data_IF_696738666559
#
_entry.id   IF_696738666559
#
_cell.length_a   1.000
_cell.length_b   1.000
_cell.length_c   1.000
_cell.angle_alpha   90.00
_cell.angle_beta   90.00
_cell.angle_gamma   90.00
#
_symmetry.space_group_name_H-M   'P 1'
#
loop_
_entity.id
_entity.type
_entity.pdbx_description
1 polymer ?
#
# COMPACT_ATOMS: atom_id res chain seq x y z
N UNK A 1 -9.96 -15.35 20.62
CA UNK A 1 -8.59 -15.01 21.10
C UNK A 1 -8.51 -14.18 21.47
N UNK A 2 -8.21 -14.22 22.64
CA UNK A 2 -8.16 -12.68 23.81
C UNK A 2 -7.42 -11.72 23.10
N UNK A 3 -8.26 -10.83 23.50
CA UNK A 3 -8.29 -9.42 23.06
C UNK A 3 -6.85 -8.35 23.88
N UNK A 4 -6.07 -9.53 24.27
CA UNK A 4 -5.19 -9.14 25.25
C UNK A 4 -3.60 -8.63 24.86
N UNK A 5 -4.08 -8.43 23.46
CA UNK A 5 -2.39 -8.11 23.23
C UNK A 5 -1.48 -6.72 22.68
N UNK A 6 -2.98 -6.15 23.12
CA UNK A 6 -2.59 -4.51 22.71
C UNK A 6 -1.44 -4.40 24.03
N UNK A 7 -0.16 -4.28 23.82
CA UNK A 7 0.77 -3.66 24.96
C UNK A 7 0.48 -2.17 25.56
N UNK A 8 -0.86 -1.35 25.06
CA UNK A 8 -1.04 -0.20 25.19
C UNK A 8 -2.65 -0.25 25.74
N UNK A 9 -2.93 0.69 26.25
CA UNK A 9 -4.64 1.19 26.42
C UNK A 9 -5.31 2.46 25.34
N UNK A 10 -6.51 2.35 25.14
CA UNK A 10 -6.93 3.77 23.83
C UNK A 10 -6.81 4.22 24.41
N UNK A 11 -6.41 4.92 25.97
CA UNK A 11 -5.96 6.09 26.48
C UNK A 11 -5.01 6.66 26.14
N UNK A 12 -3.53 5.71 26.32
CA UNK A 12 -2.31 5.65 26.26
C UNK A 12 -2.28 6.24 24.44
N UNK A 13 -2.81 5.58 23.61
CA UNK A 13 -2.64 5.86 22.06
C UNK A 13 -3.36 7.20 22.09
N UNK A 14 -4.48 7.43 22.46
CA UNK A 14 -4.76 8.87 21.88
C UNK A 14 -3.89 10.04 22.65
N UNK A 15 -3.25 9.59 23.78
CA UNK A 15 -2.46 10.91 24.94
C UNK A 15 -1.40 10.72 24.20
N UNK A 16 -0.52 9.35 23.40
CA UNK A 16 0.54 9.58 22.46
C UNK A 16 -0.03 10.59 21.05
N UNK A 17 -1.03 10.44 20.96
CA UNK A 17 -1.19 11.85 19.66
C UNK A 17 -1.82 12.92 19.80
N UNK A 18 -1.44 13.41 21.25
CA UNK A 18 -2.18 14.94 21.50
C UNK A 18 -1.37 15.61 22.42
N UNK A 19 -0.66 14.95 23.21
CA UNK A 19 0.21 15.36 24.01
C UNK A 19 1.48 16.16 23.54
N UNK A 20 1.30 17.30 24.58
CA UNK A 20 2.51 18.11 23.62
C UNK A 20 2.03 18.95 22.72
N UNK A 21 2.51 18.42 21.23
CA UNK A 21 1.69 19.28 20.13
C UNK A 21 1.69 17.90 19.72
N UNK A 22 0.16 18.27 19.01
CA UNK A 22 -0.45 17.17 18.36
C UNK A 22 0.15 16.56 17.00
N UNK A 23 -0.86 15.46 16.70
CA UNK A 23 0.13 14.52 15.18
C UNK A 23 1.16 14.25 15.21
N UNK A 24 1.95 13.89 14.82
CA UNK A 24 3.21 12.99 14.48
C UNK A 24 4.33 13.79 13.55
N UNK A 25 4.01 14.17 12.45
CA UNK A 25 4.70 15.63 11.93
C UNK A 25 4.70 17.03 12.37
N UNK A 26 6.05 17.60 11.72
CA UNK A 26 6.43 18.91 11.75
C UNK A 26 7.45 19.49 10.69
N UNK A 27 7.67 20.58 10.41
CA UNK A 27 8.06 21.04 9.14
C UNK A 27 9.06 21.89 9.95
N UNK A 28 10.82 21.39 9.77
CA UNK A 28 11.88 22.59 10.04
C UNK A 28 12.59 22.86 9.24
N UNK A 29 12.98 24.20 9.20
CA UNK A 29 13.65 24.54 7.81
C UNK A 29 15.09 23.79 8.34
N UNK A 30 15.79 24.01 6.84
CA UNK A 30 17.17 22.98 6.68
C UNK A 30 18.39 24.25 6.19
N UNK A 31 17.83 25.67 6.29
CA UNK A 31 19.02 26.34 5.70
C UNK A 31 18.60 27.43 7.00
N UNK A 32 19.93 28.14 7.22
CA UNK A 32 19.72 29.30 8.11
C UNK A 32 18.65 30.01 8.49
N UNK A 33 18.29 30.94 9.17
CA UNK A 33 17.06 31.71 8.75
C UNK A 33 17.05 32.94 9.99
N UNK A 34 18.65 33.41 10.07
CA UNK A 34 18.77 34.48 11.55
C UNK A 34 19.28 35.45 11.60
N UNK A 35 19.91 36.03 10.30
CA UNK A 35 19.78 37.34 9.52
C UNK A 35 19.57 37.64 8.63
N UNK A 36 19.14 39.04 8.16
CA UNK A 36 18.57 39.62 7.46
C UNK A 36 19.31 39.04 5.83
N UNK A 37 20.27 38.75 6.21
CA UNK A 37 21.04 38.63 4.91
C UNK A 37 20.54 36.87 4.88
N UNK A 38 20.59 35.97 5.48
CA UNK A 38 19.75 34.76 5.56
C UNK A 38 18.66 34.57 4.69
N UNK A 39 17.57 35.47 5.36
CA UNK A 39 16.27 36.09 5.06
C UNK A 39 16.32 36.10 3.22
N UNK A 40 17.20 36.87 3.07
CA UNK A 40 17.28 37.84 1.72
C UNK A 40 17.96 36.58 0.82
N UNK A 41 18.21 35.65 1.10
CA UNK A 41 18.62 34.47 0.20
C UNK A 41 17.53 33.39 0.34
N UNK A 42 16.81 33.18 1.42
CA UNK A 42 16.06 32.31 1.50
C UNK A 42 14.49 32.51 0.78
N UNK A 43 14.19 34.63 0.69
CA UNK A 43 12.68 34.83 0.26
C UNK A 43 13.53 35.82 -1.06
N UNK A 44 12.95 36.91 -0.72
CA UNK A 44 13.34 37.97 -1.82
C UNK A 44 13.90 39.22 -1.24
N UNK A 45 15.21 39.17 -2.31
CA UNK A 45 14.80 39.02 -3.78
C UNK A 45 15.65 37.53 -4.04
N UNK A 46 16.59 36.89 -3.27
CA UNK A 46 17.53 35.73 -3.50
C UNK A 46 17.04 34.41 -3.89
N UNK A 47 15.47 34.58 -3.86
CA UNK A 47 14.87 33.05 -4.38
C UNK A 47 14.85 33.43 -5.92
N UNK A 48 14.81 34.29 -6.07
CA UNK A 48 14.32 34.62 -7.85
C UNK A 48 15.30 33.97 -8.44
N UNK A 49 16.37 33.73 -8.26
CA UNK A 49 17.66 33.17 -8.82
C UNK A 49 17.21 31.44 -9.05
N UNK A 50 16.93 31.08 -8.17
CA UNK A 50 16.39 29.38 -8.40
C UNK A 50 15.22 29.23 -9.04
N UNK A 51 14.75 30.38 -9.05
CA UNK A 51 12.93 30.22 -9.66
C UNK A 51 13.22 30.07 -11.23
N UNK A 52 14.51 31.26 -11.76
CA UNK A 52 14.64 31.71 -13.02
C UNK A 52 15.70 29.95 -13.86
N UNK A 53 16.00 29.68 -12.74
CA UNK A 53 16.81 28.41 -13.20
C UNK A 53 16.13 27.24 -13.52
N UNK A 54 15.17 27.38 -12.94
CA UNK A 54 13.98 26.23 -12.34
C UNK A 54 13.26 26.38 -13.89
N UNK A 55 12.89 27.91 -14.40
CA UNK A 55 12.23 27.69 -15.71
C UNK A 55 12.93 28.20 -16.57
N UNK A 56 14.15 27.99 -16.82
CA UNK A 56 14.82 27.39 -17.66
C UNK A 56 15.32 26.12 -18.54
N UNK A 57 14.98 25.03 -16.91
CA UNK A 57 15.58 23.83 -16.59
C UNK A 57 14.84 23.17 -15.48
N UNK A 58 13.78 22.78 -16.26
CA UNK A 58 12.74 22.26 -14.92
C UNK A 58 13.55 20.95 -14.23
N UNK A 59 14.33 20.10 -14.50
CA UNK A 59 15.43 19.44 -13.57
C UNK A 59 16.02 19.74 -12.52
N UNK A 60 16.61 21.21 -12.45
CA UNK A 60 17.61 21.56 -11.36
C UNK A 60 16.28 22.42 -10.01
N UNK A 61 15.13 21.26 -10.55
CA UNK A 61 14.01 21.61 -9.08
C UNK A 61 14.68 20.53 -8.51
N UNK A 62 15.14 19.54 -8.75
CA UNK A 62 15.60 18.36 -7.66
C UNK A 62 16.87 18.84 -7.27
N UNK A 63 17.69 19.93 -7.78
CA UNK A 63 19.18 20.41 -6.91
C UNK A 63 18.77 21.44 -6.00
N UNK A 64 17.75 22.31 -6.37
CA UNK A 64 17.54 23.53 -5.25
C UNK A 64 16.49 23.71 -4.73
N UNK A 65 15.57 22.21 -4.28
CA UNK A 65 13.93 22.43 -3.79
C UNK A 65 14.22 20.79 -3.13
N UNK A 66 13.46 20.87 -2.21
CA UNK A 66 13.01 19.18 -1.44
C UNK A 66 12.39 18.34 -2.51
N UNK A 67 12.34 18.83 -3.60
CA UNK A 67 11.45 17.80 -4.24
C UNK A 67 12.32 16.40 -4.73
N UNK A 68 13.38 16.50 -4.43
CA UNK A 68 14.27 14.69 -5.06
C UNK A 68 14.05 14.24 -3.53
N UNK A 69 13.87 14.24 -2.51
CA UNK A 69 13.59 13.40 -1.31
C UNK A 69 11.80 13.43 -0.91
N UNK A 70 11.30 14.26 -1.46
CA UNK A 70 9.74 14.96 -0.69
C UNK A 70 8.74 13.98 -1.74
N UNK A 71 7.92 12.83 -0.69
CA UNK A 71 7.09 11.90 -1.20
C UNK A 71 5.77 12.39 -0.70
N UNK A 72 4.49 12.09 -1.56
CA UNK A 72 3.13 12.31 -0.91
C UNK A 72 2.51 11.15 -0.64
N UNK A 73 2.26 10.97 0.68
CA UNK A 73 1.40 9.72 1.14
C UNK A 73 0.11 10.18 1.13
N UNK A 74 -0.73 9.67 -0.29
CA UNK A 74 -2.40 10.21 -0.61
C UNK A 74 -3.08 9.26 -0.25
N UNK A 75 -4.27 9.99 0.20
CA UNK A 75 -5.26 8.64 0.42
C UNK A 75 -6.63 8.95 0.84
N UNK A 76 -7.48 8.29 0.17
CA UNK A 76 -9.03 8.86 0.77
C UNK A 76 -9.93 8.10 1.93
N UNK A 77 -8.88 7.13 2.37
CA UNK A 77 -9.42 6.48 3.36
C UNK A 77 -11.11 5.61 3.65
N UNK A 78 -10.69 5.07 1.71
CA UNK A 78 -11.94 4.57 1.97
C UNK A 78 -11.42 2.98 1.85
N UNK A 79 -10.22 2.67 2.19
CA UNK A 79 -9.81 1.29 2.98
C UNK A 79 -8.77 1.39 4.01
N UNK A 80 -9.30 1.91 5.63
CA UNK A 80 -8.08 2.45 6.31
C UNK A 80 -7.99 1.06 7.12
N UNK A 81 -6.92 0.63 6.78
CA UNK A 81 -6.42 -0.71 7.35
C UNK A 81 -7.53 -2.15 7.57
N UNK A 82 -8.05 -2.44 9.16
CA UNK A 82 -9.15 -3.11 8.89
C UNK A 82 -10.42 -2.92 9.23
N UNK A 83 -10.17 -1.11 8.95
CA UNK A 83 -11.72 -0.59 9.89
C UNK A 83 -12.75 -0.11 8.79
N UNK A 84 -11.80 -0.12 6.87
CA UNK A 84 -13.06 0.10 5.91
C UNK A 84 -12.83 1.44 5.97
N UNK A 85 -13.93 1.92 5.08
CA UNK A 85 -14.32 3.21 5.16
C UNK A 85 -14.79 4.11 5.90
N UNK A 86 -13.68 4.95 6.86
CA UNK A 86 -14.28 5.98 7.94
C UNK A 86 -14.14 7.37 6.89
N UNK A 87 -13.53 7.05 5.84
CA UNK A 87 -13.08 8.11 5.25
C UNK A 87 -11.59 9.46 5.70
N UNK A 88 -11.53 10.55 4.51
CA UNK A 88 -10.66 10.84 4.60
C UNK A 88 -9.70 11.32 5.56
N UNK A 89 -10.31 12.41 6.54
CA UNK A 89 -9.98 12.79 7.38
C UNK A 89 -10.11 11.78 8.66
N UNK A 90 -10.24 10.68 8.91
CA UNK A 90 -10.43 9.36 9.64
C UNK A 90 -9.00 8.63 9.23
N UNK A 91 -8.53 8.75 8.28
CA UNK A 91 -7.14 8.25 7.44
C UNK A 91 -5.92 8.70 8.09
N UNK A 92 -6.16 10.33 8.47
CA UNK A 92 -5.00 11.38 8.58
C UNK A 92 -4.17 10.48 9.70
N UNK A 93 -4.66 10.22 10.93
CA UNK A 93 -3.11 9.13 12.15
C UNK A 93 -2.25 8.43 11.33
N UNK A 94 -2.95 7.44 10.55
CA UNK A 94 -2.54 6.59 9.47
C UNK A 94 -1.52 7.22 8.44
N UNK A 95 -1.91 8.08 7.84
CA UNK A 95 -0.65 8.90 6.84
C UNK A 95 0.17 9.24 7.28
N UNK A 96 -0.15 9.72 8.75
CA UNK A 96 1.29 10.86 9.53
C UNK A 96 2.51 9.55 9.94
N UNK A 97 1.38 8.30 9.95
CA UNK A 97 1.84 7.37 10.65
C UNK A 97 3.35 7.17 9.61
N UNK A 98 2.74 6.60 8.67
CA UNK A 98 3.53 6.57 6.91
C UNK A 98 4.49 7.22 7.04
N UNK A 99 4.40 8.96 7.07
CA UNK A 99 5.42 9.63 6.44
C UNK A 99 6.37 9.87 8.06
N UNK A 100 6.17 9.40 9.17
CA UNK A 100 7.14 8.99 10.30
C UNK A 100 8.17 7.72 9.91
N UNK A 101 7.23 6.44 9.25
CA UNK A 101 8.38 5.48 9.01
C UNK A 101 8.99 5.66 7.92
N UNK A 102 8.53 6.39 6.76
CA UNK A 102 9.45 7.06 5.70
C UNK A 102 10.74 7.55 6.07
N UNK A 103 10.55 8.55 6.84
CA UNK A 103 11.56 9.21 7.94
C UNK A 103 12.49 8.65 8.52
N UNK A 104 11.79 7.82 9.16
CA UNK A 104 12.36 6.53 10.62
C UNK A 104 13.37 5.80 9.03
N UNK A 105 13.16 5.31 8.49
CA UNK A 105 13.31 3.60 7.88
C UNK A 105 14.06 4.31 6.84
N UNK A 106 14.11 4.75 5.97
CA UNK A 106 14.66 5.47 4.59
C UNK A 106 15.50 7.42 4.21
N UNK A 107 14.81 7.54 5.47
CA UNK A 107 15.33 9.26 5.55
C UNK A 107 14.79 9.94 4.32
N UNK A 108 13.79 9.67 3.63
CA UNK A 108 13.21 10.48 3.17
C UNK A 108 11.71 11.37 3.83
N UNK A 109 11.54 12.43 3.21
CA UNK A 109 10.85 13.46 3.57
C UNK A 109 9.56 13.43 3.23
N UNK A 110 8.19 13.12 3.82
CA UNK A 110 7.12 12.75 3.37
C UNK A 110 5.79 13.63 4.10
N UNK A 111 4.95 13.49 3.89
CA UNK A 111 3.84 14.81 3.81
C UNK A 111 2.69 13.78 3.39
N UNK A 112 1.23 13.87 4.55
CA UNK A 112 0.25 13.02 4.38
C UNK A 112 -0.77 14.02 3.34
N UNK A 113 -1.65 13.96 2.45
CA UNK A 113 -2.61 14.34 1.67
C UNK A 113 -3.96 13.40 1.57
N UNK A 114 -4.78 14.20 2.70
CA UNK A 114 -6.33 13.37 2.28
C UNK A 114 -6.92 14.34 1.76
N UNK A 115 -7.20 13.52 0.65
CA UNK A 115 -8.36 13.85 -0.73
C UNK A 115 -9.84 13.24 -0.41
N UNK A 116 -10.51 14.31 -0.42
CA UNK A 116 -11.78 14.13 0.27
C UNK A 116 -12.93 13.96 -0.88
N UNK A 117 -12.53 12.65 -1.97
CA UNK A 117 -13.64 11.96 -2.77
C UNK A 117 -13.41 10.60 -3.19
N UNK A 118 -14.36 9.68 -3.47
CA UNK A 118 -14.69 8.44 -3.57
C UNK A 118 -15.01 8.09 -4.80
N UNK A 119 -14.74 9.56 -5.81
CA UNK A 119 -14.71 9.39 -7.32
C UNK A 119 -13.37 9.18 -7.85
N UNK A 120 -13.24 8.57 -8.79
CA UNK A 120 -11.73 8.12 -8.87
C UNK A 120 -11.19 9.00 -9.52
N UNK A 121 -11.71 9.56 -10.56
CA UNK A 121 -11.31 10.34 -11.96
C UNK A 121 -10.86 12.00 -11.36
N UNK A 122 -12.41 12.30 -9.91
CA UNK A 122 -12.00 13.42 -9.35
C UNK A 122 -10.29 13.13 -8.45
N UNK A 123 -10.31 12.21 -7.93
CA UNK A 123 -9.00 11.28 -6.98
C UNK A 123 -7.55 11.83 -7.92
N UNK A 124 -7.73 10.84 -9.05
CA UNK A 124 -6.81 11.31 -10.47
C UNK A 124 -6.32 12.80 -10.48
N UNK A 125 -7.14 13.35 -10.97
CA UNK A 125 -7.28 14.55 -11.08
C UNK A 125 -6.70 16.09 -10.25
N UNK A 126 -7.18 15.50 -8.60
CA UNK A 126 -6.50 16.01 -7.83
C UNK A 126 -4.71 15.40 -7.67
N UNK A 127 -4.40 14.57 -7.81
CA UNK A 127 -3.08 13.79 -7.25
C UNK A 127 -2.11 13.99 -8.34
N UNK A 128 -2.69 13.92 -10.04
CA UNK A 128 -1.71 14.36 -11.28
C UNK A 128 -0.91 15.91 -11.53
N UNK A 129 -1.93 16.74 -11.14
CA UNK A 129 -1.81 18.36 -10.58
C UNK A 129 -0.32 18.80 -9.53
N UNK A 130 -0.17 17.70 -8.66
CA UNK A 130 0.84 17.52 -7.90
C UNK A 130 2.35 17.06 -8.10
N UNK A 131 2.25 16.72 -9.54
CA UNK A 131 3.92 16.11 -9.85
C UNK A 131 5.02 17.17 -9.50
N UNK A 132 4.50 18.14 -9.63
CA UNK A 132 5.78 19.38 -10.25
C UNK A 132 6.32 19.31 -8.24
N UNK A 133 5.32 19.29 -7.44
CA UNK A 133 5.81 19.59 -5.59
C UNK A 133 6.39 18.40 -5.34
N UNK A 134 6.32 16.95 -6.16
CA UNK A 134 6.68 15.83 -5.10
C UNK A 134 8.15 14.79 -5.86
N UNK A 135 9.31 13.92 -5.46
CA UNK A 135 9.85 13.47 -6.43
C UNK A 135 9.45 11.78 -6.68
N UNK A 136 8.01 11.62 -5.56
CA UNK A 136 7.20 10.07 -5.84
C UNK A 136 5.88 10.40 -5.33
N UNK A 137 5.10 9.63 -5.54
CA UNK A 137 3.52 9.18 -5.11
C UNK A 137 3.60 8.39 -4.21
N UNK A 138 3.02 7.94 -2.62
CA UNK A 138 2.63 6.72 -1.94
C UNK A 138 1.09 6.79 -2.22
N UNK A 139 0.52 6.02 -2.92
CA UNK A 139 -1.27 5.59 -2.40
C UNK A 139 -0.78 4.58 -1.01
N UNK A 140 -2.30 4.78 -0.67
CA UNK A 140 -2.42 4.44 0.98
C UNK A 140 -4.03 4.05 1.11
N UNK A 141 -4.38 3.05 1.66
CA UNK A 141 -5.65 2.84 2.27
C UNK A 141 -6.74 3.55 1.26
N UNK A 142 -6.65 2.94 0.03
CA UNK A 142 -7.80 3.08 -0.95
C UNK A 142 -8.34 1.86 -1.38
N UNK A 143 -9.63 1.98 -1.55
CA UNK A 143 -10.43 1.12 -1.51
C UNK A 143 -10.67 -0.11 -3.14
N UNK A 144 -10.60 -1.45 -3.33
CA UNK A 144 -10.50 -2.00 -4.77
C UNK A 144 -12.16 -1.76 -4.95
N UNK A 145 -12.39 -2.00 -6.03
CA UNK A 145 -11.60 -1.76 -7.82
C UNK A 145 -10.87 -0.45 -7.84
N UNK A 146 -11.19 0.69 -7.10
CA UNK A 146 -10.70 1.99 -7.91
C UNK A 146 -9.08 2.61 -7.27
N UNK A 147 -8.70 1.74 -6.45
CA UNK A 147 -7.15 1.67 -6.46
C UNK A 147 -6.24 1.22 -7.36
N UNK A 148 -6.66 -0.02 -8.28
CA UNK A 148 -6.43 -0.29 -9.78
C UNK A 148 -6.42 1.12 -10.43
N UNK A 149 -7.37 0.92 -10.74
CA UNK A 149 -7.35 2.09 -11.83
C UNK A 149 -6.69 3.58 -11.47
N UNK A 150 -7.04 4.10 -10.37
CA UNK A 150 -6.24 5.36 -9.83
C UNK A 150 -4.64 4.88 -10.16
N UNK A 151 -3.99 3.45 -9.30
CA UNK A 151 -2.37 3.49 -9.74
C UNK A 151 -2.33 3.28 -11.12
N UNK A 152 -3.10 2.60 -12.18
CA UNK A 152 -2.55 2.51 -13.26
C UNK A 152 -2.46 3.99 -14.26
N UNK A 153 -4.01 4.23 -14.03
CA UNK A 153 -3.98 5.78 -14.84
C UNK A 153 -2.84 7.11 -14.05
N UNK A 154 -2.18 7.28 -12.71
CA UNK A 154 -1.49 7.73 -12.25
C UNK A 154 0.05 7.60 -12.63
N UNK A 155 -0.24 6.51 -12.74
CA UNK A 155 1.88 5.84 -13.46
C UNK A 155 1.65 5.77 -14.91
N UNK A 156 0.15 5.94 -15.89
CA UNK A 156 0.39 6.55 -17.46
C UNK A 156 0.58 8.12 -17.51
N UNK A 157 0.04 9.07 -16.90
CA UNK A 157 0.03 10.14 -16.95
C UNK A 157 1.14 11.24 -16.05
N UNK A 158 1.85 10.76 -15.12
CA UNK A 158 2.51 11.33 -14.02
C UNK A 158 4.00 11.08 -14.58
N UNK A 159 5.27 12.01 -14.12
CA UNK A 159 6.61 11.66 -14.57
C UNK A 159 7.25 11.58 -13.39
N UNK A 160 6.63 11.29 -12.49
CA UNK A 160 7.34 10.38 -11.08
C UNK A 160 6.90 9.36 -10.76
N UNK A 161 7.56 8.78 -9.97
CA UNK A 161 7.08 7.31 -9.64
C UNK A 161 5.79 7.51 -8.73
N UNK A 162 4.45 6.53 -9.09
CA UNK A 162 3.52 6.39 -8.28
C UNK A 162 3.47 4.67 -7.73
N UNK A 163 3.57 4.64 -6.22
CA UNK A 163 3.21 3.14 -5.76
C UNK A 163 1.99 3.49 -4.61
N UNK A 164 1.79 2.35 -4.94
CA UNK A 164 0.57 1.48 -3.73
C UNK A 164 1.48 0.74 -3.10
N UNK A 165 1.45 1.47 -1.88
CA UNK A 165 1.71 0.26 -0.89
C UNK A 165 0.74 -1.11 -0.20
N UNK A 166 -0.36 -0.77 0.16
CA UNK A 166 -1.19 -2.16 0.10
C UNK A 166 -1.04 -3.12 -1.09
N UNK A 167 -0.86 -2.70 -1.97
CA UNK A 167 -0.69 -3.51 -3.39
C UNK A 167 0.41 -4.02 -3.29
N UNK A 168 1.41 -3.86 -3.46
CA UNK A 168 3.00 -3.91 -4.30
C UNK A 168 3.74 -4.08 -2.53
N UNK A 169 3.92 -2.94 -2.01
CA UNK A 169 4.40 -3.25 -0.62
C UNK A 169 4.18 -4.64 -0.13
N UNK A 170 2.56 -5.18 0.35
CA UNK A 170 2.15 -6.71 0.89
C UNK A 170 2.67 -7.30 -0.25
N UNK A 171 2.44 -7.15 -1.84
CA UNK A 171 3.24 -8.56 -2.59
C UNK A 171 4.57 -8.82 -2.51
N UNK A 172 5.65 -7.39 -2.08
CA UNK A 172 7.39 -8.35 -1.93
C UNK A 172 7.43 -8.86 -0.76
N UNK A 173 6.64 -8.45 0.43
CA UNK A 173 7.09 -8.67 1.59
C UNK A 173 6.24 -10.39 1.62
N UNK A 174 5.41 -10.39 1.24
CA UNK A 174 4.60 -11.83 1.09
C UNK A 174 5.20 -12.70 0.55
N UNK A 175 5.88 -12.12 -0.87
CA UNK A 175 6.56 -12.96 -1.64
C UNK A 175 8.18 -13.46 -1.07
N UNK A 176 8.58 -12.50 -0.31
CA UNK A 176 10.06 -12.95 0.40
C UNK A 176 9.75 -13.65 1.66
N UNK A 177 8.83 -13.51 1.95
CA UNK A 177 8.48 -14.62 3.19
C UNK A 177 7.83 -16.18 2.35
N UNK A 178 7.46 -15.95 2.09
CA UNK A 178 6.89 -17.20 0.87
C UNK A 178 8.35 -17.93 0.53
N UNK A 179 9.31 -17.31 -0.51
CA UNK A 179 10.30 -18.07 -0.42
C UNK A 179 11.12 -18.43 0.31
N UNK A 180 11.10 -17.86 2.05
CA UNK A 180 12.06 -18.60 3.03
C UNK A 180 11.31 -19.69 3.72
N UNK A 181 9.74 -19.56 3.28
CA UNK A 181 9.12 -20.75 3.89
C UNK A 181 9.00 -21.89 2.87
N UNK A 182 9.23 -21.59 1.59
CA UNK A 182 9.53 -22.37 0.75
C UNK A 182 10.82 -23.45 0.98
N UNK A 183 11.36 -22.82 1.17
CA UNK A 183 13.49 -23.16 1.60
C UNK A 183 13.37 -23.81 2.50
N UNK A 184 12.57 -23.60 3.82
CA UNK A 184 12.76 -24.14 4.97
C UNK A 184 11.83 -25.62 4.94
N UNK A 185 10.73 -25.73 4.10
CA UNK A 185 10.03 -26.89 3.95
C UNK A 185 10.62 -27.53 2.78
N UNK A 186 11.77 -26.97 2.30
CA UNK A 186 11.96 -27.82 0.68
C UNK A 186 10.82 -27.87 -0.08
N UNK A 187 10.32 -26.71 -0.65
CA UNK A 187 9.10 -26.74 -1.76
C UNK A 187 9.86 -26.07 -2.60
N UNK A 188 9.56 -26.40 -3.51
CA UNK A 188 9.04 -25.53 -4.94
C UNK A 188 8.01 -24.59 -5.34
N UNK A 189 8.34 -23.60 -5.44
CA UNK A 189 7.14 -22.45 -6.10
C UNK A 189 6.79 -23.06 -7.23
N UNK A 190 6.93 -23.66 -8.11
CA UNK A 190 6.68 -24.35 -9.23
C UNK A 190 5.64 -25.43 -8.89
N UNK A 191 5.50 -25.95 -7.81
CA UNK A 191 5.19 -27.80 -7.12
C UNK A 191 3.66 -27.33 -6.60
N UNK A 192 3.96 -26.16 -5.66
CA UNK A 192 2.91 -25.79 -4.05
C UNK A 192 1.66 -25.47 -4.86
N UNK A 193 0.72 -25.66 -3.85
CA UNK A 193 -0.57 -25.63 -3.86
C UNK A 193 -1.10 -24.44 -3.21
N UNK A 194 -1.60 -23.39 -3.54
CA UNK A 194 -1.25 -21.88 -3.00
C UNK A 194 -3.38 -21.20 -3.02
N UNK A 195 -3.85 -21.57 -1.65
CA UNK A 195 -4.83 -21.07 -1.55
C UNK A 195 -4.97 -19.65 -1.22
N UNK A 196 -5.86 -18.82 -1.58
CA UNK A 196 -5.95 -17.16 -1.07
C UNK A 196 -7.04 -17.14 -0.40
N UNK A 197 -7.05 -16.42 0.59
CA UNK A 197 -8.65 -16.22 1.64
C UNK A 197 -8.58 -14.53 1.42
N UNK A 198 -9.54 -13.84 0.40
CA UNK A 198 -9.10 -12.36 0.08
C UNK A 198 -8.88 -12.28 -1.25
N UNK A 199 -9.76 -11.31 -2.32
CA UNK A 199 -9.29 -11.14 -3.63
C UNK A 199 -9.78 -9.67 -3.39
N UNK A 200 -9.32 -8.96 -2.67
CA UNK A 200 -8.86 -7.25 -2.74
C UNK A 200 -7.43 -6.83 -3.02
N UNK A 201 -7.76 -5.44 -3.33
CA UNK A 201 -6.10 -5.28 -3.41
C UNK A 201 -4.93 -5.75 -3.19
N UNK A 202 -4.73 -6.08 -2.16
CA UNK A 202 -3.40 -6.72 -1.39
C UNK A 202 -3.25 -8.49 -2.09
N UNK A 203 -4.34 -8.80 -2.15
CA UNK A 203 -4.38 -10.29 -2.68
C UNK A 203 -4.27 -10.84 -3.71
N UNK A 204 -4.78 -9.73 -4.75
CA UNK A 204 -4.39 -9.82 -6.05
C UNK A 204 -2.59 -9.53 -6.67
N UNK A 205 -2.52 -8.25 -5.91
CA UNK A 205 -1.21 -8.13 -5.88
C UNK A 205 -0.02 -9.49 -5.43
N UNK A 206 -0.22 -9.71 -4.46
CA UNK A 206 0.65 -11.03 -3.81
C UNK A 206 0.53 -12.22 -4.99
N UNK A 207 -0.98 -12.75 -5.39
CA UNK A 207 -0.97 -13.31 -6.23
C UNK A 207 -0.16 -13.01 -7.96
N UNK A 208 -0.26 -12.31 -8.22
CA UNK A 208 0.16 -11.78 -9.08
C UNK A 208 1.53 -11.42 -8.93
N UNK A 209 2.03 -11.18 -7.79
CA UNK A 209 3.56 -11.50 -8.31
C UNK A 209 4.19 -13.19 -7.90
N UNK A 210 3.94 -13.37 -7.80
CA UNK A 210 4.27 -15.13 -7.07
C UNK A 210 3.81 -15.89 -8.57
N UNK A 211 2.95 -15.24 -9.14
CA UNK A 211 2.81 -16.39 -10.20
C UNK A 211 3.95 -15.78 -11.01
N UNK A 212 4.40 -14.35 -11.49
CA UNK A 212 5.34 -13.74 -12.00
C UNK A 212 6.36 -14.46 -11.63
N UNK A 213 6.82 -14.84 -10.24
CA UNK A 213 8.18 -15.71 -9.49
C UNK A 213 7.85 -17.15 -10.18
N UNK A 214 7.03 -17.60 -10.90
CA UNK A 214 6.94 -19.01 -11.43
C UNK A 214 5.94 -20.03 -10.70
N UNK A 215 4.88 -19.52 -9.80
CA UNK A 215 3.90 -20.39 -9.06
C UNK A 215 3.14 -20.03 -10.66
N UNK A 216 2.49 -22.11 -10.67
CA UNK A 216 1.67 -22.04 -12.01
C UNK A 216 0.55 -21.78 -12.10
N UNK A 217 -0.43 -20.64 -12.79
CA UNK A 217 -1.65 -20.33 -12.72
C UNK A 217 -3.30 -21.19 -12.42
N UNK A 218 -2.82 -22.63 -12.43
CA UNK A 218 -4.27 -23.35 -11.82
C UNK A 218 -3.25 -24.09 -10.56
N UNK A 219 -2.10 -23.55 -9.91
CA UNK A 219 -1.97 -24.01 -8.69
C UNK A 219 -2.60 -23.12 -7.38
N UNK A 220 -3.17 -22.09 -7.76
CA UNK A 220 -3.41 -21.12 -7.25
C UNK A 220 -5.52 -20.51 -6.84
N UNK A 221 -5.70 -20.99 -6.12
CA UNK A 221 -7.12 -20.97 -5.88
C UNK A 221 -7.74 -19.24 -4.44
N UNK A 222 -8.05 -18.60 -5.78
CA UNK A 222 -8.47 -17.08 -4.82
C UNK A 222 -10.05 -17.34 -4.67
N UNK A 223 -9.95 -17.11 -3.35
CA UNK A 223 -11.27 -16.88 -3.19
C UNK A 223 -12.12 -15.68 -2.42
N UNK A 224 -13.09 -15.29 -2.92
CA UNK A 224 -13.66 -13.60 -2.23
C UNK A 224 -14.94 -14.06 -1.52
N UNK A 225 -15.50 -13.29 -0.88
CA UNK A 225 -16.53 -13.35 0.46
C UNK A 225 -17.39 -14.45 0.02
N UNK A 226 -17.51 -14.74 -1.73
CA UNK A 226 -18.85 -15.88 -2.18
C UNK A 226 -18.07 -16.72 -2.83
N UNK A 227 -16.80 -16.96 -2.39
CA UNK A 227 -15.95 -18.53 -2.74
C UNK A 227 -15.04 -18.27 -3.72
N UNK A 228 -14.33 -19.26 -4.38
CA UNK A 228 -13.76 -19.43 -5.28
C UNK A 228 -13.63 -18.80 -6.75
N UNK A 229 -12.75 -18.05 -6.87
CA UNK A 229 -12.36 -17.60 -8.58
C UNK A 229 -12.80 -18.76 -9.74
N UNK A 230 -13.53 -18.67 -10.22
CA UNK A 230 -13.58 -20.00 -10.86
C UNK A 230 -14.11 -19.35 -12.75
N UNK A 231 -13.67 -20.17 -13.87
CA UNK A 231 -14.41 -19.90 -15.22
C UNK A 231 -15.54 -19.81 -15.21
N UNK A 232 -16.34 -19.11 -16.08
CA UNK A 232 -17.45 -18.76 -15.87
C UNK A 232 -18.49 -18.35 -14.60
N UNK A 233 -17.93 -18.14 -13.79
CA UNK A 233 -18.38 -17.25 -12.03
C UNK A 233 -18.16 -15.50 -12.94
N UNK A 234 -19.26 -14.56 -13.08
CA UNK A 234 -19.39 -13.44 -13.08
C UNK A 234 -18.52 -12.27 -12.55
N UNK A 235 -17.38 -12.07 -12.73
CA UNK A 235 -16.08 -11.23 -12.19
C UNK A 235 -16.01 -10.17 -12.68
N UNK A 236 -14.87 -9.35 -11.83
CA UNK A 236 -14.72 -7.79 -12.36
C UNK A 236 -13.27 -8.60 -13.96
N UNK A 237 -13.29 -7.34 -14.52
CA UNK A 237 -11.43 -7.57 -14.72
C UNK A 237 -10.22 -8.00 -14.07
N UNK A 238 -10.30 -7.44 -12.81
CA UNK A 238 -9.12 -8.11 -12.47
C UNK A 238 -9.26 -9.07 -11.46
N UNK A 239 -10.30 -9.76 -10.95
CA UNK A 239 -10.07 -11.08 -10.47
C UNK A 239 -10.33 -11.99 -11.44
N UNK A 240 -10.89 -11.54 -12.69
CA UNK A 240 -11.13 -12.77 -13.56
C UNK A 240 -9.90 -13.16 -14.50
N UNK A 241 -8.74 -12.63 -13.81
CA UNK A 241 -6.92 -12.44 -14.41
C UNK A 241 -6.76 -13.86 -13.41
N UNK A 242 -7.49 -14.28 -12.24
CA UNK A 242 -6.77 -15.27 -11.39
C UNK A 242 -7.82 -16.44 -11.22
N UNK A 243 -8.96 -16.38 -11.90
CA UNK A 243 -10.04 -17.39 -11.97
C UNK A 243 -9.19 -18.17 -12.73
N UNK A 244 -9.49 -19.86 -12.02
CA UNK A 244 -9.03 -20.72 -12.66
C UNK A 244 -10.48 -21.73 -13.21
N UNK A 245 -9.99 -22.68 -13.65
CA UNK A 245 -10.83 -24.20 -14.09
C UNK A 245 -10.93 -24.93 -13.00
N UNK A 246 -12.10 -25.16 -12.19
CA UNK A 246 -11.97 -26.12 -11.00
C UNK A 246 -13.59 -26.17 -10.53
N UNK A 247 -13.52 -27.24 -10.41
CA UNK A 247 -15.00 -28.32 -9.53
C UNK A 247 -15.21 -27.38 -7.93
N UNK A 248 -14.24 -26.79 -7.05
CA UNK A 248 -14.24 -25.81 -6.04
C UNK A 248 -14.96 -25.05 -5.72
N UNK A 249 -15.79 -24.85 -5.26
CA UNK A 249 -16.08 -23.49 -4.34
C UNK A 249 -16.43 -22.58 -3.58
N UNK A 250 -15.53 -23.63 -2.08
CA UNK A 250 -15.67 -22.97 -1.16
C UNK A 250 -13.95 -22.49 -0.72
N UNK A 251 -13.86 -22.23 0.26
CA UNK A 251 -12.37 -21.75 0.89
C UNK A 251 -11.68 -22.91 1.49
N UNK A 252 -12.87 -23.43 2.21
CA UNK A 252 -12.89 -25.26 2.65
C UNK A 252 -12.05 -26.07 1.45
N UNK A 253 -12.45 -25.94 0.51
CA UNK A 253 -12.18 -26.78 -0.59
C UNK A 253 -10.86 -26.20 -1.16
N UNK A 254 -10.56 -25.47 -1.41
CA UNK A 254 -9.47 -24.43 -1.83
C UNK A 254 -8.23 -24.76 -0.82
N UNK A 255 -8.57 -24.71 0.50
CA UNK A 255 -7.59 -25.09 1.70
C UNK A 255 -7.18 -26.42 1.56
N UNK A 256 -8.05 -27.55 1.20
CA UNK A 256 -7.86 -29.07 0.94
C UNK A 256 -6.86 -29.50 0.07
N UNK A 257 -5.80 -29.94 1.01
CA UNK A 257 -4.38 -29.96 0.31
C UNK A 257 -3.88 -29.40 -0.48
N UNK A 258 -3.99 -28.05 -0.15
CA UNK A 258 -2.87 -26.65 -0.22
C UNK A 258 -1.71 -26.73 0.37
N UNK A 259 -0.39 -26.81 0.24
CA UNK A 259 0.86 -26.38 0.77
C UNK A 259 0.81 -24.88 1.74
N UNK A 260 0.19 -24.32 0.63
CA UNK A 260 0.67 -22.79 1.57
C UNK A 260 -1.13 -22.12 1.40
N UNK A 261 -1.56 -21.29 2.22
CA UNK A 261 -2.67 -20.56 2.69
C UNK A 261 -2.26 -18.97 2.75
N UNK A 262 -2.71 -18.02 1.86
CA UNK A 262 -2.35 -16.53 2.21
C UNK A 262 -3.75 -16.15 2.58
N UNK A 263 -3.48 -15.41 3.50
CA UNK A 263 -4.76 -14.92 4.39
C UNK A 263 -4.66 -13.07 4.44
N UNK A 264 -5.48 -12.56 3.31
CA UNK A 264 -5.66 -11.00 3.48
C UNK A 264 -7.23 -11.03 3.30
N UNK A 265 -8.13 -11.63 4.33
CA UNK A 265 -9.11 -11.35 4.54
C UNK A 265 -9.81 -10.48 5.63
N UNK A 266 -10.88 -10.80 6.23
CA UNK A 266 -11.42 -10.51 7.56
C UNK A 266 -11.38 -11.60 8.59
N UNK A 267 -10.78 -11.35 9.49
CA UNK A 267 -10.46 -12.07 10.95
C UNK A 267 -10.96 -13.30 10.94
N UNK A 268 -10.82 -14.68 11.62
CA UNK A 268 -11.45 -16.44 11.29
C UNK A 268 -11.85 -16.55 10.04
N UNK A 269 -11.52 -15.69 9.22
CA UNK A 269 -11.75 -16.74 8.15
C UNK A 269 -11.67 -18.25 7.80
N UNK A 270 -10.39 -18.20 8.30
CA UNK A 270 -9.53 -18.96 8.36
C UNK A 270 -9.51 -19.88 9.48
N UNK A 271 -9.53 -20.96 9.44
CA UNK A 271 -10.36 -21.93 10.87
C UNK A 271 -9.25 -23.30 10.64
N UNK A 272 -8.89 -23.70 12.38
CA UNK A 272 -7.83 -24.77 12.52
C UNK A 272 -8.08 -26.33 12.03
N UNK A 273 -9.75 -26.02 11.25
CA UNK A 273 -9.97 -27.21 10.98
C UNK A 273 -9.50 -27.17 9.35
N UNK A 274 -9.59 -26.45 8.81
CA UNK A 274 -9.16 -26.01 7.19
C UNK A 274 -7.40 -26.19 7.79
N UNK A 275 -6.89 -25.67 8.52
CA UNK A 275 -5.13 -25.59 8.30
C UNK A 275 -4.70 -27.36 8.43
N UNK A 276 -5.52 -28.19 9.24
CA UNK A 276 -5.23 -29.47 10.12
C UNK A 276 -5.81 -30.16 8.34
N UNK A 277 -6.52 -29.78 7.29
CA UNK A 277 -6.70 -30.25 5.81
C UNK A 277 -5.70 -30.28 5.09
N UNK A 278 -4.67 -29.36 5.10
CA UNK A 278 -3.92 -28.95 4.31
C UNK A 278 -2.30 -29.72 4.13
N UNK A 279 -1.90 -29.51 3.27
CA UNK A 279 -1.12 -30.84 2.66
C UNK A 279 0.19 -30.73 4.35
N UNK A 280 1.13 -31.61 4.32
CA UNK A 280 2.41 -31.74 5.45
C UNK A 280 2.75 -30.81 4.99
N UNK A 281 3.53 -30.46 6.32
CA UNK A 281 3.89 -29.00 6.61
C UNK A 281 3.89 -27.52 5.72
N UNK A 282 1.98 -27.78 6.25
CA UNK A 282 1.65 -26.13 5.40
C UNK A 282 2.19 -25.01 5.57
N UNK A 283 2.14 -23.87 4.96
CA UNK A 283 2.34 -22.61 5.50
C UNK A 283 1.39 -21.71 5.75
#
# INVERSE_FOLDING_TARGET
MDDNSAKFSDEEALAFHSRGKPGKIEITPTKPMATQRDLSLAYSPGVAVPVKAIAENPDLAYDYTAKGNMVAVISNGTAILGLGNLGALASKPVMEGKSVLFKRFADIDSIDIEVDTTDPEAFINCVRYLGPAFGGINLEDIAAPESFIIEQRLKEIMDIPVFHDDQHGTAIIAAAGLLNALDITGKSIKEVKVAVSGAGSSALAVIGLIKAMGLPHDNALVCDSKGVLYKGRDLDQWRSAHAVETDKRTLEEAMDGADVVIGLSVAGAITKTMVKKMAKNPI
#
